data_IF_228577394912
#
_entry.id   IF_228577394912
#
_cell.length_a   1.000
_cell.length_b   1.000
_cell.length_c   1.000
_cell.angle_alpha   90.00
_cell.angle_beta   90.00
_cell.angle_gamma   90.00
#
_symmetry.space_group_name_H-M   'P 1'
#
loop_
_entity.id
_entity.type
_entity.pdbx_description
1 polymer ?
#
# COMPACT_ATOMS: atom_id res chain seq x y z
N UNK A 1 -10.25 -8.93 6.30
CA UNK A 1 -10.87 -7.69 5.31
C UNK A 1 -10.93 -7.79 4.14
N UNK A 2 -12.38 -7.20 3.16
CA UNK A 2 -12.51 -7.25 2.00
C UNK A 2 -13.04 -5.79 1.86
N UNK A 3 -12.54 -5.08 1.03
CA UNK A 3 -12.64 -4.21 0.39
C UNK A 3 -13.67 -4.22 -0.77
N UNK A 4 -13.45 -5.02 -1.91
CA UNK A 4 -14.39 -5.80 -2.58
C UNK A 4 -14.28 -4.46 -4.11
N UNK A 5 -15.28 -3.79 -4.50
CA UNK A 5 -15.20 -2.41 -5.33
C UNK A 5 -15.13 -1.08 -5.07
N UNK A 6 -14.27 -0.35 -5.89
CA UNK A 6 -13.67 1.22 -5.58
C UNK A 6 -12.65 1.21 -4.74
N UNK A 7 -11.81 2.70 -4.53
CA UNK A 7 -10.85 2.65 -3.87
C UNK A 7 -11.05 2.61 -2.81
N UNK A 8 -10.27 1.38 -2.00
CA UNK A 8 -10.68 1.36 -0.60
C UNK A 8 -9.05 1.72 0.66
N UNK A 9 -9.56 1.89 1.93
CA UNK A 9 -8.65 1.53 2.64
C UNK A 9 -8.25 1.05 4.09
N UNK A 10 -8.21 -0.29 4.06
CA UNK A 10 -8.10 -1.55 4.92
C UNK A 10 -7.05 -1.67 5.71
N UNK A 11 -6.89 -2.01 6.90
CA UNK A 11 -5.99 -1.44 8.21
C UNK A 11 -6.36 -3.06 8.85
N UNK A 12 -5.37 -3.70 9.02
CA UNK A 12 -5.56 -5.02 9.88
C UNK A 12 -4.52 -4.67 11.19
N UNK A 13 -4.37 -3.31 11.71
CA UNK A 13 -4.08 -2.98 12.75
C UNK A 13 -2.65 -4.10 13.91
N UNK A 14 -2.88 -5.10 14.30
CA UNK A 14 -2.23 -5.91 15.49
C UNK A 14 -2.27 -7.17 15.29
N UNK A 15 -3.70 -7.38 14.89
CA UNK A 15 -3.93 -8.97 14.75
C UNK A 15 -3.19 -9.52 13.46
N UNK A 16 -3.77 -11.09 13.07
CA UNK A 16 -3.00 -11.59 11.87
C UNK A 16 -4.49 -11.39 11.19
N UNK A 17 -3.79 -10.51 9.94
CA UNK A 17 -5.27 -10.34 9.06
C UNK A 17 -5.14 -10.88 7.80
N UNK A 18 -6.03 -11.14 6.87
CA UNK A 18 -6.30 -11.54 5.51
C UNK A 18 -6.92 -9.88 4.84
N UNK A 19 -6.26 -9.23 4.01
CA UNK A 19 -6.72 -7.75 3.52
C UNK A 19 -7.06 -8.12 2.01
N UNK A 20 -8.20 -7.64 1.09
CA UNK A 20 -8.35 -8.35 -0.07
C UNK A 20 -9.07 -6.59 -0.41
N UNK A 21 -7.97 -6.38 -1.19
CA UNK A 21 -8.43 -4.94 -1.76
C UNK A 21 -9.34 -4.79 -2.88
N UNK A 22 -9.48 -5.89 -4.12
CA UNK A 22 -10.42 -5.86 -4.87
C UNK A 22 -10.09 -5.32 -6.53
N UNK A 23 -10.72 -4.35 -6.65
CA UNK A 23 -10.66 -3.21 -7.72
C UNK A 23 -11.19 -1.77 -7.05
N UNK A 24 -9.52 -1.05 -8.16
CA UNK A 24 -9.91 -0.04 -7.55
C UNK A 24 -8.48 0.11 -7.08
N UNK A 25 -7.84 1.69 -6.52
CA UNK A 25 -6.83 1.80 -6.33
C UNK A 25 -6.93 2.04 -5.02
N UNK A 26 -6.29 0.60 -4.38
CA UNK A 26 -6.38 0.64 -2.85
C UNK A 26 -5.36 0.70 -2.26
N UNK A 27 -5.58 1.24 -0.93
CA UNK A 27 -4.33 1.35 0.31
C UNK A 27 -4.52 0.13 1.59
N UNK A 28 -3.68 -0.95 1.39
CA UNK A 28 -3.60 -2.12 2.62
C UNK A 28 -2.61 -2.20 3.53
N UNK A 29 -2.67 -1.76 4.78
CA UNK A 29 -1.62 -1.69 5.63
C UNK A 29 -1.93 -3.02 6.29
N UNK A 30 -1.13 -3.99 6.49
CA UNK A 30 -1.31 -5.32 7.21
C UNK A 30 -1.47 -4.98 8.66
N UNK A 31 0.01 -3.63 9.40
CA UNK A 31 -0.09 -3.90 10.55
C UNK A 31 0.94 -4.29 11.56
N UNK A 32 0.56 -4.88 12.69
CA UNK A 32 1.78 -5.51 13.35
C UNK A 32 1.51 -7.43 13.49
N UNK A 33 2.36 -8.09 13.25
CA UNK A 33 2.28 -9.23 12.99
C UNK A 33 2.63 -9.84 11.72
N UNK A 34 1.91 -11.12 11.38
CA UNK A 34 2.17 -11.83 10.32
C UNK A 34 0.74 -11.74 9.74
N UNK A 35 0.77 -10.90 8.09
CA UNK A 35 -0.13 -10.82 7.71
C UNK A 35 -0.61 -11.42 6.10
N UNK A 36 -1.45 -11.24 5.79
CA UNK A 36 -1.65 -11.98 4.03
C UNK A 36 -2.32 -10.44 3.30
N UNK A 37 -2.24 -9.77 2.31
CA UNK A 37 -1.94 -8.47 2.19
C UNK A 37 -2.50 -9.34 0.12
N UNK A 38 -3.69 -9.06 -0.25
CA UNK A 38 -3.95 -9.19 -1.78
C UNK A 38 -4.72 -7.56 -2.16
N UNK A 39 -3.78 -6.89 -3.04
CA UNK A 39 -4.45 -5.83 -3.62
C UNK A 39 -5.20 -6.14 -4.47
N UNK A 40 -5.12 -6.66 -5.73
CA UNK A 40 -6.17 -7.49 -6.67
C UNK A 40 -5.79 -6.96 -7.93
N UNK A 41 -6.60 -5.87 -8.55
CA UNK A 41 -6.83 -5.25 -10.13
C UNK A 41 -6.26 -3.70 -9.50
N UNK A 42 -6.34 -3.24 -10.52
CA UNK A 42 -5.32 -1.93 -10.90
C UNK A 42 -4.27 -1.49 -10.02
N UNK A 43 -3.76 0.10 -9.54
CA UNK A 43 -2.68 0.26 -8.85
C UNK A 43 -2.85 0.19 -7.34
N UNK A 44 -2.35 -0.53 -6.73
CA UNK A 44 -2.30 -0.76 -4.93
C UNK A 44 -1.09 -0.49 -4.20
N UNK A 45 -1.59 0.08 -3.05
CA UNK A 45 -0.35 0.46 -2.36
C UNK A 45 -0.44 -0.78 -0.91
N UNK A 46 0.37 -1.45 -0.99
CA UNK A 46 0.80 -2.69 0.40
C UNK A 46 1.78 -2.75 0.73
N UNK A 47 1.57 -2.18 2.50
CA UNK A 47 2.31 -1.99 3.45
C UNK A 47 2.10 -3.40 4.54
N UNK A 48 3.08 -4.04 4.37
CA UNK A 48 3.37 -5.25 5.02
C UNK A 48 3.57 -4.96 6.71
N UNK A 49 4.16 -3.79 6.92
CA UNK A 49 3.96 -3.08 8.46
C UNK A 49 2.88 -2.49 8.98
N UNK A 50 3.34 -1.39 9.92
CA UNK A 50 2.54 -0.34 10.68
C UNK A 50 2.95 1.32 9.48
N UNK A 51 1.91 2.10 10.13
CA UNK A 51 2.04 3.64 9.48
C UNK A 51 1.40 4.31 10.66
N UNK A 52 1.92 5.82 10.59
CA UNK A 52 1.50 6.51 11.78
C UNK A 52 -0.03 7.24 11.92
N UNK A 53 -0.29 6.69 10.29
CA UNK A 53 -1.78 7.47 9.78
C UNK A 53 -2.73 6.17 9.95
N UNK A 54 -2.15 4.94 10.12
CA UNK A 54 -3.85 4.68 10.77
C UNK A 54 -4.33 5.09 12.07
N UNK A 55 -5.96 4.69 11.79
CA UNK A 55 -6.91 5.58 12.34
C UNK A 55 -6.51 6.69 11.96
N UNK A 56 -5.89 7.63 11.30
CA UNK A 56 -5.85 8.90 11.03
C UNK A 56 -6.81 9.50 9.82
N UNK A 57 -8.12 9.69 9.64
CA UNK A 57 -9.01 9.69 8.51
C UNK A 57 -8.78 10.61 7.13
N UNK A 58 -8.12 12.20 8.54
CA UNK A 58 -7.74 13.16 7.31
C UNK A 58 -6.00 12.51 6.59
N UNK A 59 -5.32 11.92 7.17
CA UNK A 59 -4.09 11.41 6.70
C UNK A 59 -4.50 10.41 6.02
N UNK A 60 -5.25 9.79 5.77
CA UNK A 60 -5.52 8.35 4.91
C UNK A 60 -6.40 9.53 3.76
N UNK A 61 -7.10 9.91 4.03
CA UNK A 61 -8.16 10.67 2.50
C UNK A 61 -7.06 11.48 1.85
N UNK A 62 -6.16 12.48 2.28
CA UNK A 62 -5.23 12.45 1.88
C UNK A 62 -3.81 11.67 1.40
N UNK A 63 -3.42 11.00 1.69
CA UNK A 63 -2.44 9.33 0.99
C UNK A 63 -3.93 9.07 -0.08
N UNK A 64 -5.13 9.04 -0.37
CA UNK A 64 -5.82 8.57 -1.33
C UNK A 64 -5.98 9.69 -2.51
N UNK A 65 -6.05 10.83 -1.72
CA UNK A 65 -6.36 11.89 -3.04
C UNK A 65 -5.06 12.09 -3.70
N UNK A 66 -3.74 11.84 -3.80
CA UNK A 66 -2.50 12.18 -4.70
C UNK A 66 -2.76 10.18 -5.36
N UNK A 67 -3.09 9.59 -4.50
CA UNK A 67 -2.41 7.80 -5.39
C UNK A 67 -4.06 7.53 -6.04
N UNK A 68 -4.84 8.28 -5.69
CA UNK A 68 -6.64 8.46 -7.10
C UNK A 68 -6.13 9.58 -8.08
N UNK A 69 -5.40 10.29 -7.70
CA UNK A 69 -5.04 11.39 -8.77
C UNK A 69 -5.11 10.80 -9.90
N UNK A 70 -5.22 12.18 -10.93
CA UNK A 70 -5.04 11.69 -12.61
C UNK A 70 -3.20 11.69 -13.22
N UNK A 71 -2.59 12.22 -12.11
CA UNK A 71 -0.87 12.13 -12.09
C UNK A 71 -0.22 10.47 -12.32
N UNK A 72 0.51 10.39 -13.33
CA UNK A 72 1.29 9.51 -13.40
C UNK A 72 2.04 8.58 -12.47
N UNK A 73 2.00 7.14 -12.24
CA UNK A 73 2.38 6.17 -11.13
C UNK A 73 3.44 6.87 -10.67
N UNK A 74 4.61 6.97 -11.27
CA UNK A 74 6.25 7.85 -10.66
C UNK A 74 5.92 8.77 -10.04
N UNK A 75 4.67 10.13 -10.98
CA UNK A 75 4.23 11.46 -9.75
C UNK A 75 3.78 10.70 -8.35
N UNK A 76 2.89 9.93 -8.47
CA UNK A 76 1.98 9.74 -7.13
C UNK A 76 3.15 9.52 -6.03
N UNK A 77 3.73 8.75 -6.46
CA UNK A 77 4.73 7.92 -5.59
C UNK A 77 6.11 8.67 -5.03
N UNK A 78 6.52 10.15 -5.96
CA UNK A 78 7.17 11.15 -5.38
C UNK A 78 6.46 12.19 -4.89
N UNK A 79 5.16 12.25 -5.11
CA UNK A 79 4.56 12.88 -3.85
C UNK A 79 4.51 12.78 -2.50
N UNK A 80 3.50 10.93 -2.60
CA UNK A 80 3.46 10.22 -1.53
C UNK A 80 4.99 9.98 -0.37
N UNK A 81 5.96 10.16 -1.33
CA UNK A 81 7.48 9.69 -0.46
C UNK A 81 7.80 11.22 0.23
N UNK A 82 7.69 12.45 -0.39
CA UNK A 82 8.09 13.99 -0.14
C UNK A 82 7.50 14.94 0.01
N UNK A 83 6.03 15.02 -0.29
CA UNK A 83 4.89 15.82 0.10
C UNK A 83 4.37 16.48 -1.39
N UNK A 84 3.82 17.71 -1.18
CA UNK A 84 3.22 17.96 -2.26
C UNK A 84 1.88 18.15 -2.92
N UNK A 85 1.86 17.33 -4.21
CA UNK A 85 0.81 16.54 -4.10
C UNK A 85 -1.12 17.17 -4.43
N UNK A 86 -1.46 16.46 -4.30
CA UNK A 86 -2.96 16.14 -3.17
C UNK A 86 -2.87 15.83 -1.81
N UNK A 87 -1.70 15.14 -1.35
CA UNK A 87 -1.57 14.16 0.22
C UNK A 87 -0.84 15.89 0.80
N UNK A 88 -0.60 17.07 0.28
CA UNK A 88 0.35 18.18 0.82
C UNK A 88 1.16 17.19 1.65
N UNK A 89 1.56 17.77 3.54
CA UNK A 89 2.49 17.16 3.84
C UNK A 89 2.18 15.53 4.49
N UNK A 90 0.98 15.23 4.02
CA UNK A 90 1.17 13.85 4.71
C UNK A 90 2.28 12.70 3.62
N UNK A 91 3.02 12.03 4.16
CA UNK A 91 4.12 11.34 3.50
C UNK A 91 4.12 9.93 4.02
N UNK A 92 4.23 8.80 2.75
CA UNK A 92 4.87 7.57 3.13
C UNK A 92 6.13 6.92 2.88
N UNK A 93 6.76 7.60 3.79
CA UNK A 93 8.19 7.20 4.01
C UNK A 93 9.33 6.33 5.44
N UNK A 94 10.23 6.28 5.39
CA UNK A 94 10.61 5.78 6.12
C UNK A 94 10.58 6.75 7.76
N UNK A 95 9.95 7.65 7.78
CA UNK A 95 9.31 8.59 9.08
C UNK A 95 8.15 8.33 9.18
N UNK A 96 7.12 7.78 8.17
CA UNK A 96 5.38 7.32 8.48
C UNK A 96 5.71 5.73 8.38
N UNK A 97 6.28 5.32 8.05
CA UNK A 97 5.88 3.76 7.86
C UNK A 97 7.40 2.54 8.51
N UNK A 98 6.74 2.00 9.33
CA UNK A 98 7.54 1.24 10.28
C UNK A 98 7.25 -0.20 9.64
N UNK A 99 8.57 -0.67 9.85
CA UNK A 99 8.19 -2.17 9.91
C UNK A 99 7.71 -2.81 11.79
N UNK A 100 7.29 -3.86 11.73
CA UNK A 100 6.72 -5.01 12.28
C UNK A 100 7.41 -5.51 13.22
N UNK A 101 8.89 -5.58 13.48
CA UNK A 101 9.78 -6.56 13.95
C UNK A 101 10.43 -7.98 12.70
N UNK A 102 9.96 -7.58 11.73
CA UNK A 102 10.32 -8.04 10.64
C UNK A 102 9.47 -9.58 11.08
N UNK A 103 7.82 -9.46 10.66
CA UNK A 103 7.15 -10.83 10.32
C UNK A 103 7.35 -11.05 9.00
N UNK A 104 6.81 -11.73 8.51
CA UNK A 104 7.02 -12.38 7.15
C UNK A 104 5.91 -12.46 6.58
N UNK A 105 5.95 -11.50 5.95
CA UNK A 105 4.32 -11.24 5.55
C UNK A 105 4.13 -11.88 4.17
N UNK A 106 2.83 -12.04 3.21
CA UNK A 106 2.37 -12.58 2.13
C UNK A 106 1.93 -11.30 1.78
N UNK A 107 2.80 -11.20 0.70
CA UNK A 107 2.20 -9.44 0.15
C UNK A 107 1.86 -9.60 -1.31
N UNK A 108 0.49 -10.01 -1.62
CA UNK A 108 0.57 -10.19 -3.14
C UNK A 108 -0.18 -8.95 -4.23
N UNK A 109 0.77 -8.15 -4.66
CA UNK A 109 -0.09 -7.06 -5.77
C UNK A 109 -1.33 -7.75 -7.01
N UNK A 110 -1.22 -8.99 -7.03
CA UNK A 110 -1.85 -9.45 -8.10
C UNK A 110 -0.95 -9.90 -9.19
N UNK A 111 -1.08 -10.62 -10.48
CA UNK A 111 -0.74 -10.55 -11.69
C UNK A 111 -1.14 -9.94 -12.30
N UNK A 112 -0.88 -9.06 -13.35
CA UNK A 112 -0.48 -7.82 -13.75
C UNK A 112 -1.78 -8.75 -15.60
N UNK A 113 -2.85 -7.70 -15.51
CA UNK A 113 -3.67 -8.21 -16.60
C UNK A 113 -2.69 -7.50 -17.62
N UNK A 114 -2.85 -8.50 -18.93
CA UNK A 114 -1.73 -8.57 -20.80
C UNK A 114 -1.14 -6.93 -20.92
N UNK A 115 -1.63 -6.47 -20.14
CA UNK A 115 -0.96 -4.76 -20.69
C UNK A 115 -0.93 -3.79 -19.32
N UNK A 116 -0.14 -4.87 -18.44
CA UNK A 116 1.10 -4.35 -17.60
C UNK A 116 0.34 -2.96 -16.74
N UNK A 117 -0.63 -2.83 -16.69
CA UNK A 117 -1.35 -1.86 -16.18
C UNK A 117 -1.40 -1.66 -14.35
N UNK A 118 -1.58 -2.86 -13.98
CA UNK A 118 -1.19 -2.71 -12.26
C UNK A 118 0.38 -3.05 -12.27
N UNK A 119 0.49 -1.27 -11.73
CA UNK A 119 1.54 -1.50 -11.10
C UNK A 119 1.67 -0.83 -9.49
N UNK A 120 1.88 -1.77 -8.77
CA UNK A 120 1.46 -1.83 -7.47
C UNK A 120 2.92 -1.47 -6.85
N UNK A 121 3.02 -0.47 -5.24
CA UNK A 121 3.63 -0.19 -4.89
C UNK A 121 3.58 -0.46 -3.47
N UNK A 122 4.49 -1.33 -3.10
CA UNK A 122 5.25 -2.38 -2.21
C UNK A 122 5.73 -1.50 -1.15
N UNK A 123 5.69 -1.76 0.46
CA UNK A 123 6.56 -1.59 1.07
C UNK A 123 6.73 -2.56 2.34
N UNK A 124 7.95 -3.07 2.28
CA UNK A 124 8.26 -4.82 3.12
C UNK A 124 9.44 -4.34 3.67
N UNK A 125 8.89 -5.49 4.58
CA UNK A 125 10.17 -5.98 5.87
C UNK A 125 11.36 -7.02 5.52
N UNK A 126 12.22 -7.52 6.56
CA UNK A 126 13.16 -8.41 6.06
C UNK A 126 12.43 -10.09 6.90
N UNK A 127 11.57 -10.25 5.34
CA UNK A 127 10.90 -11.41 5.91
C UNK A 127 9.85 -11.83 4.91
N UNK A 128 9.41 -10.87 4.22
CA UNK A 128 8.00 -10.60 3.39
C UNK A 128 8.16 -11.46 2.26
N UNK A 129 7.10 -11.76 1.70
CA UNK A 129 7.34 -12.76 0.37
C UNK A 129 6.23 -11.77 -0.29
N UNK A 130 7.08 -11.46 -1.45
CA UNK A 130 6.13 -10.76 -2.33
C UNK A 130 6.25 -11.34 -3.67
N UNK A 131 5.23 -10.98 -4.47
CA UNK A 131 4.63 -12.03 -5.98
C UNK A 131 4.93 -10.61 -7.07
N UNK A 132 6.45 -9.69 -6.30
CA UNK A 132 6.04 -8.20 -7.25
C UNK A 132 6.50 -8.43 -8.62
N UNK A 133 6.41 -7.81 -9.97
CA UNK A 133 6.94 -7.60 -10.86
C UNK A 133 7.58 -6.89 -11.76
N UNK A 134 7.95 -6.92 -12.80
CA UNK A 134 8.42 -5.89 -13.60
C UNK A 134 7.59 -4.74 -13.85
N UNK A 135 7.97 -3.45 -13.01
CA UNK A 135 7.58 -2.11 -13.10
C UNK A 135 7.36 -1.93 -11.82
N UNK A 136 6.61 -2.66 -10.94
CA UNK A 136 6.38 -2.24 -9.69
C UNK A 136 7.49 -1.80 -8.66
N UNK A 137 7.11 -0.78 -7.39
CA UNK A 137 8.14 -0.46 -6.84
C UNK A 137 8.21 -1.44 -5.94
N UNK A 138 9.12 -1.34 -4.74
CA UNK A 138 9.30 -2.01 -3.39
C UNK A 138 10.26 -0.72 -2.58
N UNK A 139 9.53 -0.32 -1.45
CA UNK A 139 10.29 0.40 -0.08
C UNK A 139 10.88 -0.53 0.67
N UNK A 140 11.71 -0.99 1.24
CA UNK A 140 12.40 -1.25 2.28
C UNK A 140 12.05 -0.27 3.40
N UNK A 141 11.50 -0.95 4.78
CA UNK A 141 11.47 -0.97 5.88
C UNK A 141 11.47 -1.33 7.08
#
# INVERSE_FOLDING_TARGET
>A
LDGGADNDVLDGEADTDSLIGGTGRDLLIGGAVLDTLAGGADEDILIGGTTSHSGNAVALTAIMAEWTSANAYPTRITNLLNGGGANGSTVLNATTVQNDNNAADKINGSLATPNNTDLDWFFQSAGDVLDAINGEIRTTI
#
